data_IF_019778119673
#
_entry.id   IF_019778119673
#
_cell.length_a   1.000
_cell.length_b   1.000
_cell.length_c   1.000
_cell.angle_alpha   90.00
_cell.angle_beta   90.00
_cell.angle_gamma   90.00
#
_symmetry.space_group_name_H-M   'P 1'
#
loop_
_entity.id
_entity.type
_entity.pdbx_description
1 polymer ?
#
# COMPACT_ATOMS: atom_id res chain seq x y z
N UNK A 1 5.96 0.08 -1.26
CA UNK A 1 4.57 0.01 -1.68
C UNK A 1 3.99 -0.65 -0.40
N UNK A 2 4.56 -1.99 -0.12
CA UNK A 2 4.02 -2.93 0.72
C UNK A 2 4.84 -2.74 2.32
N UNK A 3 4.99 -1.85 2.85
CA UNK A 3 5.40 -1.56 4.30
C UNK A 3 4.47 -0.86 5.10
N UNK A 4 3.46 -0.44 4.33
CA UNK A 4 2.08 0.96 4.67
C UNK A 4 0.93 -0.07 5.16
N UNK A 5 0.78 -1.47 4.44
CA UNK A 5 -0.61 -2.31 4.30
C UNK A 5 -0.72 -2.84 5.64
N UNK A 6 0.30 -3.52 5.91
CA UNK A 6 0.52 -4.49 7.57
C UNK A 6 0.27 -3.80 8.71
N UNK A 7 0.67 -2.31 8.66
CA UNK A 7 0.25 -1.32 9.89
C UNK A 7 -0.93 -1.02 9.78
N UNK A 8 -1.82 -0.64 8.49
CA UNK A 8 -3.02 -0.35 8.54
C UNK A 8 -3.97 -1.33 8.64
N UNK A 9 -3.53 -2.58 8.63
CA UNK A 9 -4.46 -3.69 8.63
C UNK A 9 -5.37 -3.71 10.11
N UNK A 10 -4.35 -3.70 11.37
CA UNK A 10 -4.69 -3.62 12.61
C UNK A 10 -5.97 -2.56 13.01
N UNK A 11 -6.23 -1.29 12.40
CA UNK A 11 -7.48 -1.00 12.59
C UNK A 11 -8.45 -1.20 11.89
N UNK A 12 -8.21 -1.82 11.05
CA UNK A 12 -9.23 -2.47 9.96
C UNK A 12 -10.12 -3.87 10.81
N UNK A 13 -8.89 -4.26 11.36
CA UNK A 13 -9.52 -5.51 11.95
C UNK A 13 -10.10 -5.19 13.28
N UNK A 14 -9.62 -4.34 13.96
CA UNK A 14 -10.62 -3.46 15.15
C UNK A 14 -11.57 -3.32 15.15
N UNK A 15 -11.70 -2.81 13.58
CA UNK A 15 -13.46 -1.84 13.69
C UNK A 15 -13.93 -3.26 13.08
N UNK A 16 -13.66 -4.15 12.27
CA UNK A 16 -14.35 -5.30 11.79
C UNK A 16 -14.66 -6.83 12.74
N UNK A 17 -13.57 -6.27 14.00
CA UNK A 17 -14.11 -6.91 15.07
C UNK A 17 -15.55 -6.59 15.68
N UNK A 18 -15.55 -5.51 16.24
CA UNK A 18 -15.81 -4.40 16.58
C UNK A 18 -17.94 -4.08 16.18
N UNK A 19 -17.92 -4.19 14.72
CA UNK A 19 -18.86 -4.11 13.54
C UNK A 19 -19.53 -5.58 14.16
N UNK A 20 -18.57 -6.83 14.21
CA UNK A 20 -19.21 -7.98 14.37
C UNK A 20 -19.82 -7.78 15.62
N UNK A 21 -19.08 -7.65 16.73
CA UNK A 21 -19.94 -8.38 17.81
C UNK A 21 -21.19 -7.59 18.43
N UNK A 22 -21.32 -6.01 17.53
CA UNK A 22 -22.47 -5.05 17.74
C UNK A 22 -23.28 -5.72 16.68
N UNK A 23 -23.43 -5.24 16.08
CA UNK A 23 -24.36 -6.14 14.48
C UNK A 23 -24.64 -7.69 14.83
N UNK A 24 -23.88 -8.34 15.21
CA UNK A 24 -24.22 -10.05 14.94
C UNK A 24 -23.43 -10.37 13.68
N UNK A 25 -22.61 -9.38 12.41
CA UNK A 25 -22.50 -10.00 11.46
C UNK A 25 -21.37 -10.88 11.72
N UNK A 26 -21.80 -11.73 10.78
CA UNK A 26 -21.35 -13.47 10.89
C UNK A 26 -20.64 -13.14 9.11
N UNK A 27 -20.85 -12.22 7.79
CA UNK A 27 -20.68 -12.68 6.53
C UNK A 27 -20.25 -11.07 6.23
N UNK A 28 -19.37 -11.01 5.35
CA UNK A 28 -18.76 -9.96 5.15
C UNK A 28 -18.53 -10.02 3.51
N UNK A 29 -18.31 -9.14 2.63
CA UNK A 29 -18.45 -9.02 1.11
C UNK A 29 -17.18 -7.92 1.27
N UNK A 30 -16.54 -8.23 0.19
CA UNK A 30 -14.75 -7.75 -0.24
C UNK A 30 -15.16 -6.86 -1.94
N UNK A 31 -14.82 -5.80 -2.12
CA UNK A 31 -14.81 -5.54 -3.60
C UNK A 31 -13.26 -5.85 -4.00
N UNK A 32 -12.07 -6.57 -3.16
CA UNK A 32 -11.25 -6.42 -3.78
C UNK A 32 -11.01 -7.14 -5.33
N UNK A 33 -9.67 -7.30 -6.33
CA UNK A 33 -9.46 -7.60 -7.07
C UNK A 33 -10.18 -7.03 -8.26
N UNK A 34 -10.97 -6.21 -8.53
CA UNK A 34 -11.54 -5.66 -9.39
C UNK A 34 -10.84 -5.03 -10.41
N UNK A 35 -10.63 -3.81 -9.91
CA UNK A 35 -9.24 -2.74 -10.10
C UNK A 35 -8.15 -3.66 -11.22
N UNK A 36 -7.83 -4.91 -10.54
CA UNK A 36 -6.98 -5.92 -11.55
C UNK A 36 -7.02 -6.50 -12.51
N UNK A 37 -8.66 -6.90 -12.54
CA UNK A 37 -9.09 -7.46 -13.89
C UNK A 37 -9.80 -7.04 -14.61
N UNK A 38 -10.67 -5.89 -14.16
CA UNK A 38 -11.66 -5.28 -15.01
C UNK A 38 -11.32 -3.68 -15.02
N UNK A 39 -10.12 -3.27 -13.68
CA UNK A 39 -10.00 -1.47 -14.56
C UNK A 39 -8.91 -1.39 -14.99
N UNK A 40 -7.74 -0.38 -14.70
CA UNK A 40 -6.67 0.34 -14.98
C UNK A 40 -5.33 0.10 -14.42
N UNK A 41 -5.51 -0.64 -13.25
CA UNK A 41 -4.56 -0.79 -12.16
C UNK A 41 -3.33 -1.42 -12.92
N UNK A 42 -2.38 -0.02 -12.96
CA UNK A 42 -1.04 -0.72 -13.66
C UNK A 42 -1.16 -0.25 -15.19
N UNK A 43 -1.90 -0.09 -15.71
CA UNK A 43 -1.92 0.20 -17.17
C UNK A 43 -1.85 1.72 -17.57
N UNK A 44 -0.93 1.89 -18.50
CA UNK A 44 -0.71 3.74 -18.50
C UNK A 44 -0.24 3.50 -20.21
N UNK A 45 -0.37 4.92 -20.92
CA UNK A 45 -0.40 4.85 -22.30
C UNK A 45 0.90 4.87 -22.62
N UNK A 46 1.73 4.71 -22.18
CA UNK A 46 3.39 4.48 -21.81
C UNK A 46 3.75 3.23 -21.91
N UNK A 47 2.93 2.38 -20.76
CA UNK A 47 3.01 0.77 -21.07
C UNK A 47 2.15 0.01 -22.28
N UNK A 48 0.86 0.79 -23.08
CA UNK A 48 0.92 0.33 -24.16
C UNK A 48 1.65 0.43 -25.55
N UNK A 49 2.51 1.38 -25.26
CA UNK A 49 3.20 1.77 -25.71
C UNK A 49 4.78 0.85 -26.86
N UNK A 50 4.76 -0.05 -25.54
CA UNK A 50 5.84 -0.77 -25.04
C UNK A 50 5.40 -2.12 -25.72
N UNK A 51 6.71 -2.38 -27.14
CA UNK A 51 6.48 -3.23 -28.12
C UNK A 51 8.01 -4.17 -27.78
N UNK A 52 8.78 -4.57 -27.21
CA UNK A 52 10.08 -4.71 -26.42
C UNK A 52 10.07 -5.12 -25.13
N UNK A 53 10.21 -6.58 -24.70
CA UNK A 53 10.42 -7.34 -23.35
C UNK A 53 11.52 -6.20 -22.46
N UNK A 54 12.14 -6.39 -23.06
CA UNK A 54 12.99 -5.07 -22.23
C UNK A 54 13.03 -3.77 -21.79
N UNK A 55 12.14 -3.28 -22.33
CA UNK A 55 11.30 -1.75 -22.26
C UNK A 55 10.16 -2.00 -21.43
N UNK A 56 9.83 -3.32 -21.35
CA UNK A 56 9.41 -3.87 -20.07
C UNK A 56 9.75 -3.43 -19.24
N UNK A 57 11.12 -4.30 -18.78
CA UNK A 57 11.86 -4.31 -17.95
C UNK A 57 12.44 -3.09 -17.63
N UNK A 58 12.54 -1.83 -18.57
CA UNK A 58 12.97 -1.17 -17.87
C UNK A 58 12.14 0.43 -17.48
N UNK A 59 10.86 -0.08 -18.19
CA UNK A 59 9.76 0.73 -17.51
C UNK A 59 9.10 0.26 -16.29
N UNK A 60 9.47 -0.90 -15.42
CA UNK A 60 9.78 -1.59 -14.44
C UNK A 60 10.41 -0.93 -13.46
N UNK A 61 11.75 -1.00 -13.95
CA UNK A 61 13.16 -0.70 -13.30
C UNK A 61 13.22 1.01 -12.73
N UNK A 62 12.54 1.95 -13.94
CA UNK A 62 12.61 3.25 -13.69
C UNK A 62 11.66 4.06 -13.36
N UNK A 63 10.77 3.57 -12.74
CA UNK A 63 9.41 4.35 -11.82
C UNK A 63 8.55 2.71 -10.96
N UNK A 64 8.27 2.25 -11.21
CA UNK A 64 6.97 1.79 -10.99
C UNK A 64 7.17 0.54 -9.75
N UNK A 65 8.20 0.15 -9.99
CA UNK A 65 8.32 -1.26 -7.95
C UNK A 65 9.09 -0.03 -6.79
N UNK A 66 10.75 0.51 -7.86
CA UNK A 66 11.50 0.69 -6.26
C UNK A 66 11.00 2.42 -6.94
N UNK A 67 10.53 3.03 -6.27
CA UNK A 67 10.53 4.84 -6.57
C UNK A 67 12.04 5.22 -6.15
N UNK A 68 12.45 4.63 -6.00
CA UNK A 68 14.24 4.79 -5.36
C UNK A 68 15.40 4.39 -6.43
N UNK A 69 16.22 5.22 -6.58
CA UNK A 69 17.50 5.04 -6.96
C UNK A 69 18.21 3.65 -5.98
N UNK A 70 19.10 3.11 -6.64
CA UNK A 70 19.90 1.82 -5.98
C UNK A 70 20.83 2.71 -4.44
N UNK A 71 21.09 3.62 -4.77
CA UNK A 71 22.00 4.73 -4.01
C UNK A 71 20.91 5.22 -2.72
N UNK A 72 19.45 5.32 -2.90
CA UNK A 72 18.84 5.66 -1.90
C UNK A 72 18.52 4.53 -1.54
N UNK A 73 17.97 3.32 -1.90
CA UNK A 73 17.85 2.28 -1.38
C UNK A 73 18.77 1.50 -0.50
N UNK A 74 20.14 1.97 -0.65
CA UNK A 74 21.38 1.44 -0.17
C UNK A 74 21.48 2.34 1.27
N UNK A 75 20.76 3.26 1.22
CA UNK A 75 21.43 4.42 2.31
C UNK A 75 21.22 3.82 3.66
N UNK A 76 20.56 2.98 4.07
CA UNK A 76 20.00 2.70 5.22
C UNK A 76 21.21 1.17 5.83
N UNK A 77 21.97 0.35 4.70
CA UNK A 77 22.97 -0.40 5.06
C UNK A 77 24.15 0.08 5.74
N UNK A 78 24.54 -0.98 6.58
CA UNK A 78 26.10 -0.78 6.93
C UNK A 78 27.08 -1.07 5.71
N UNK A 79 27.24 -1.82 5.45
CA UNK A 79 27.71 -1.77 3.52
C UNK A 79 26.62 -1.34 2.42
N UNK A 80 27.67 -0.47 1.92
CA UNK A 80 26.44 -0.16 0.72
C UNK A 80 26.63 -1.56 0.04
N UNK A 81 27.71 -2.22 -0.47
CA UNK A 81 27.78 -3.05 -1.23
C UNK A 81 26.91 -4.34 -1.02
N UNK A 82 26.11 -4.44 0.31
CA UNK A 82 25.12 -5.56 0.55
C UNK A 82 23.78 -4.93 -0.04
N UNK A 83 23.67 -3.53 0.38
CA UNK A 83 22.54 -2.74 -0.36
C UNK A 83 22.47 -2.73 -2.19
N UNK A 84 23.23 -2.42 -2.61
CA UNK A 84 23.13 -2.70 -3.92
C UNK A 84 22.84 -3.96 -4.52
N UNK A 85 23.37 -5.13 -3.54
CA UNK A 85 22.86 -6.79 -3.93
C UNK A 85 21.67 -7.46 -4.21
N UNK A 86 21.04 -6.54 -2.71
CA UNK A 86 19.82 -6.76 -2.42
C UNK A 86 18.87 -5.88 -3.36
N UNK A 87 19.07 -4.99 -4.29
CA UNK A 87 18.71 -4.32 -4.78
C UNK A 87 18.48 -4.97 -6.16
N UNK A 88 19.92 -5.49 -6.73
CA UNK A 88 20.02 -6.28 -7.58
C UNK A 88 19.17 -7.72 -8.03
N UNK A 89 18.97 -7.91 -6.23
CA UNK A 89 18.06 -9.38 -6.62
C UNK A 89 16.63 -9.24 -6.53
N UNK A 90 15.95 -7.73 -5.93
CA UNK A 90 14.93 -7.89 -6.28
C UNK A 90 14.58 -7.51 -7.35
N UNK A 91 15.13 -6.51 -8.65
CA UNK A 91 15.31 -6.58 -10.12
C UNK A 91 14.95 -7.81 -10.96
N UNK A 92 16.21 -9.19 -10.99
CA UNK A 92 16.35 -10.20 -10.99
C UNK A 92 15.11 -10.68 -10.78
N UNK A 93 14.27 -10.67 -9.56
CA UNK A 93 13.85 -11.58 -9.36
C UNK A 93 12.47 -11.23 -9.67
N UNK A 94 11.90 -10.12 -10.10
CA UNK A 94 10.87 -9.64 -10.88
C UNK A 94 11.33 -9.67 -12.68
N UNK A 95 12.26 -9.62 -13.20
CA UNK A 95 12.61 -10.34 -14.13
C UNK A 95 11.95 -11.67 -14.18
N UNK A 96 12.94 -12.31 -13.91
CA UNK A 96 12.35 -13.94 -13.74
C UNK A 96 11.06 -14.33 -13.68
N UNK A 97 10.50 -13.59 -13.00
CA UNK A 97 8.89 -13.66 -12.82
C UNK A 97 8.04 -12.97 -14.07
N UNK A 98 8.52 -12.08 -14.13
CA UNK A 98 7.86 -11.16 -16.03
C UNK A 98 8.37 -12.26 -17.11
N UNK A 99 9.07 -12.82 -17.14
CA UNK A 99 9.80 -14.27 -18.05
C UNK A 99 8.50 -14.88 -18.23
N UNK A 100 8.03 -15.77 -17.36
CA UNK A 100 6.72 -16.74 -16.58
C UNK A 100 5.79 -16.48 -17.17
N UNK A 101 5.18 -14.76 -17.03
CA UNK A 101 4.05 -14.64 -17.29
C UNK A 101 4.17 -14.92 -19.00
N UNK A 102 2.93 -15.24 -19.63
CA UNK A 102 2.29 -15.62 -21.04
C UNK A 102 1.16 -14.15 -21.02
N UNK A 103 1.03 -13.56 -22.02
CA UNK A 103 0.32 -12.48 -22.51
C UNK A 103 0.27 -12.36 -24.18
N UNK A 104 -1.05 -11.86 -24.35
CA UNK A 104 -1.12 -11.80 -25.93
C UNK A 104 -0.31 -10.27 -26.11
N UNK A 105 -0.28 -9.06 -24.79
CA UNK A 105 0.33 -7.81 -25.13
C UNK A 105 1.11 -7.78 -23.48
N UNK A 106 1.76 -6.24 -23.39
CA UNK A 106 2.76 -6.54 -22.33
C UNK A 106 1.49 -5.69 -21.17
N UNK A 107 0.40 -5.40 -21.69
CA UNK A 107 -0.70 -4.59 -20.79
C UNK A 107 -1.33 -6.06 -20.08
N UNK A 108 -1.42 -7.12 -21.01
CA UNK A 108 -2.04 -8.22 -19.99
C UNK A 108 -0.61 -8.82 -19.26
N UNK A 109 0.66 -9.15 -20.13
CA UNK A 109 1.40 -9.48 -19.13
C UNK A 109 1.90 -8.99 -17.69
N UNK A 110 1.60 -7.40 -17.49
CA UNK A 110 1.13 -6.32 -16.83
C UNK A 110 -0.12 -6.93 -15.67
N UNK A 111 -0.86 -6.82 -16.13
CA UNK A 111 -2.33 -7.34 -15.66
C UNK A 111 -2.09 -8.89 -14.74
N UNK A 112 -1.32 -9.31 -15.08
CA UNK A 112 -1.18 -11.15 -14.64
C UNK A 112 0.31 -10.79 -13.79
N UNK A 113 1.16 -10.08 -13.96
CA UNK A 113 2.48 -9.63 -13.03
C UNK A 113 1.98 -9.36 -11.80
N UNK A 114 0.84 -8.23 -11.69
CA UNK A 114 -0.33 -7.60 -10.61
C UNK A 114 -0.51 -8.16 -10.23
N UNK A 115 -1.33 -8.97 -10.86
CA UNK A 115 -2.18 -10.55 -9.90
C UNK A 115 -1.76 -11.49 -9.56
N UNK A 116 -0.39 -11.91 -10.00
CA UNK A 116 -0.02 -13.02 -9.16
C UNK A 116 1.49 -12.49 -8.33
N UNK A 117 1.91 -11.66 -8.05
CA UNK A 117 2.47 -10.44 -7.34
C UNK A 117 2.01 -9.80 -5.98
N UNK A 118 1.18 -8.33 -6.32
CA UNK A 118 0.30 -8.14 -5.50
C UNK A 118 -0.64 -8.74 -5.00
N UNK A 119 -1.74 -9.12 -6.18
CA UNK A 119 -2.95 -10.04 -5.72
C UNK A 119 -2.49 -11.16 -4.85
N UNK A 120 -1.64 -12.35 -4.67
CA UNK A 120 -0.80 -12.91 -4.08
C UNK A 120 -0.35 -13.08 -3.01
N UNK A 121 0.74 -11.84 -2.68
CA UNK A 121 1.43 -11.82 -1.68
C UNK A 121 0.90 -10.63 -0.85
N UNK A 122 0.06 -9.50 -1.50
CA UNK A 122 -0.63 -8.38 -0.25
C UNK A 122 -1.63 -8.52 -0.34
N UNK A 123 -3.20 -8.53 -1.00
CA UNK A 123 -4.35 -8.87 -0.86
C UNK A 123 -4.71 -10.03 -0.45
N UNK A 124 -4.19 -11.10 -0.68
CA UNK A 124 -4.24 -12.27 0.13
C UNK A 124 -4.02 -12.67 1.67
N UNK A 125 -2.74 -11.78 1.98
CA UNK A 125 -2.73 -11.47 3.50
C UNK A 125 -3.60 -10.57 3.90
N UNK A 126 -4.47 -9.53 3.27
CA UNK A 126 -4.77 -8.55 3.80
C UNK A 126 -6.42 -9.48 4.27
N UNK A 127 -6.84 -10.39 3.59
CA UNK A 127 -8.04 -11.32 3.29
C UNK A 127 -7.70 -12.33 4.30
N UNK A 128 -6.55 -13.35 4.52
CA UNK A 128 -6.31 -14.29 5.36
C UNK A 128 -6.42 -13.70 6.54
N UNK A 129 -6.20 -12.83 6.84
CA UNK A 129 -6.59 -11.62 8.61
C UNK A 129 -8.15 -11.80 8.54
N UNK A 130 -8.31 -11.23 7.23
CA UNK A 130 -10.33 -10.77 8.30
C UNK A 130 -10.60 -12.12 7.89
N UNK A 131 -10.15 -13.48 7.38
CA UNK A 131 -10.99 -14.57 7.64
C UNK A 131 -10.60 -15.21 8.97
N UNK A 132 -10.18 -14.50 9.90
CA UNK A 132 -9.53 -15.59 11.15
C UNK A 132 -11.11 -15.11 12.09
N UNK A 133 -11.38 -13.31 11.34
CA UNK A 133 -12.31 -13.09 12.57
C UNK A 133 -14.21 -13.53 11.54
N UNK A 134 -14.11 -13.46 10.20
CA UNK A 134 -15.45 -13.52 9.70
C UNK A 134 -15.29 -14.34 8.35
N UNK A 135 -16.52 -14.69 8.13
CA UNK A 135 -16.44 -15.16 6.92
C UNK A 135 -16.67 -14.29 5.68
N UNK A 136 -15.92 -14.54 4.56
CA UNK A 136 -15.55 -13.54 3.47
C UNK A 136 -16.07 -14.09 2.89
N UNK A 137 -17.11 -13.37 1.56
CA UNK A 137 -17.36 -13.19 0.27
C UNK A 137 -16.60 -12.36 -0.62
N UNK A 138 -15.97 -13.05 -1.68
CA UNK A 138 -15.24 -11.70 -2.46
C UNK A 138 -15.59 -12.07 -3.89
N UNK A 139 -16.54 -11.54 -4.37
CA UNK A 139 -17.16 -11.86 -5.52
C UNK A 139 -16.62 -12.11 -6.83
N UNK A 140 -15.21 -10.88 -6.74
CA UNK A 140 -14.30 -10.94 -7.73
C UNK A 140 -13.47 -12.04 -7.61
N UNK A 141 -13.32 -12.76 -7.17
CA UNK A 141 -12.42 -14.28 -7.22
C UNK A 141 -13.10 -15.39 -7.83
N UNK A 142 -14.95 -15.02 -8.16
CA UNK A 142 -15.51 -15.99 -8.76
C UNK A 142 -14.68 -16.35 -10.40
N UNK A 143 -14.27 -17.90 -10.46
CA UNK A 143 -13.90 -18.09 -11.53
C UNK A 143 -14.40 -17.54 -13.09
N UNK A 144 -15.29 -18.11 -13.06
CA UNK A 144 -16.32 -17.36 -14.37
C UNK A 144 -16.38 -16.33 -14.35
N UNK A 145 -16.55 -15.29 -13.67
CA UNK A 145 -16.24 -13.77 -13.58
C UNK A 145 -15.16 -13.49 -13.72
N UNK A 146 -13.77 -14.22 -12.97
CA UNK A 146 -12.36 -13.53 -13.32
C UNK A 146 -12.00 -14.15 -14.92
N UNK A 147 -12.67 -15.01 -15.84
CA UNK A 147 -12.29 -15.50 -17.46
C UNK A 147 -13.02 -14.46 -17.53
N UNK A 148 -14.80 -14.27 -17.62
CA UNK A 148 -15.04 -12.77 -18.71
C UNK A 148 -14.28 -11.61 -18.44
N UNK A 149 -13.97 -11.23 -17.09
CA UNK A 149 -12.90 -9.94 -17.37
C UNK A 149 -11.88 -10.23 -18.15
N UNK A 150 -11.26 -11.19 -17.59
CA UNK A 150 -9.92 -11.60 -18.72
C UNK A 150 -10.14 -11.23 -20.18
N UNK A 151 -11.56 -11.58 -20.44
CA UNK A 151 -11.74 -11.41 -22.11
C UNK A 151 -11.69 -9.51 -22.04
N UNK A 152 -12.23 -8.86 -21.63
CA UNK A 152 -12.39 -7.25 -21.66
C UNK A 152 -11.11 -6.70 -22.33
N UNK A 153 -11.04 -6.01 -23.48
CA UNK A 153 -10.10 -5.53 -24.19
C UNK A 153 -9.22 -4.50 -23.06
N UNK A 154 -8.08 -4.05 -23.15
CA UNK A 154 -7.14 -3.13 -22.34
C UNK A 154 -7.76 -1.72 -22.91
N UNK A 155 -7.94 -1.73 -23.78
CA UNK A 155 -8.87 -0.30 -24.53
C UNK A 155 -10.05 0.29 -23.16
N UNK A 156 -10.90 -0.83 -22.91
CA UNK A 156 -12.04 -0.43 -22.28
C UNK A 156 -11.35 -0.46 -21.09
N UNK A 157 -10.62 -1.28 -20.56
CA UNK A 157 -9.93 -1.54 -19.21
C UNK A 157 -9.23 -0.05 -18.88
N UNK A 158 -8.89 0.56 -19.51
CA UNK A 158 -8.07 1.65 -19.41
C UNK A 158 -9.26 2.95 -19.31
N UNK A 159 -8.74 4.19 -18.10
CA UNK A 159 -9.51 5.13 -17.97
C UNK A 159 -10.81 4.77 -17.12
N UNK A 160 -11.06 3.66 -16.65
CA UNK A 160 -12.13 3.37 -15.94
C UNK A 160 -13.19 3.23 -17.23
N UNK A 161 -13.19 2.97 -18.47
CA UNK A 161 -14.43 2.98 -19.06
C UNK A 161 -15.36 1.93 -19.03
N UNK A 162 -14.70 0.40 -19.16
CA UNK A 162 -15.50 -0.56 -18.85
C UNK A 162 -16.01 -0.79 -17.04
N UNK A 163 -15.26 0.15 -16.51
CA UNK A 163 -16.33 -0.01 -14.65
C UNK A 163 -17.45 1.42 -14.95
N UNK A 164 -17.31 2.33 -15.50
CA UNK A 164 -17.77 3.24 -15.86
C UNK A 164 -19.29 2.94 -16.40
N UNK A 165 -19.05 2.19 -17.41
CA UNK A 165 -19.83 1.24 -18.24
C UNK A 165 -21.20 0.27 -17.58
N UNK A 166 -20.18 -0.71 -16.87
CA UNK A 166 -20.70 -1.28 -15.92
C UNK A 166 -21.71 -0.84 -14.94
N UNK A 167 -21.36 -0.04 -13.86
CA UNK A 167 -22.21 0.89 -13.36
C UNK A 167 -23.43 1.01 -14.29
N UNK A 168 -23.71 2.00 -15.09
CA UNK A 168 -24.49 2.81 -15.45
C UNK A 168 -25.39 1.90 -15.94
N UNK A 169 -24.93 0.35 -16.61
CA UNK A 169 -25.63 -0.55 -17.00
C UNK A 169 -26.56 -1.54 -15.57
N UNK A 170 -25.39 -1.42 -14.65
CA UNK A 170 -26.07 -2.00 -13.40
C UNK A 170 -27.38 -1.19 -12.57
N UNK A 171 -27.26 -0.26 -12.80
CA UNK A 171 -28.15 0.64 -11.84
C UNK A 171 -27.22 2.01 -11.99
N UNK A 172 -28.62 3.35 -12.52
CA UNK A 172 -28.39 4.41 -12.67
C UNK A 172 -28.46 5.20 -11.37
N UNK A 173 -28.86 4.55 -10.16
CA UNK A 173 -28.95 5.42 -9.17
C UNK A 173 -27.59 5.19 -8.31
N UNK A 174 -26.76 3.82 -8.24
CA UNK A 174 -25.61 3.91 -7.74
C UNK A 174 -24.70 4.08 -8.59
N UNK A 175 -24.48 4.58 -10.02
CA UNK A 175 -23.67 5.02 -10.81
C UNK A 175 -23.60 6.72 -10.31
N UNK A 176 -24.50 7.29 -10.03
CA UNK A 176 -24.89 8.58 -9.66
C UNK A 176 -23.75 9.04 -8.58
N UNK A 177 -23.38 7.97 -7.30
CA UNK A 177 -23.46 8.00 -5.64
C UNK A 177 -22.12 9.19 -5.67
N UNK A 178 -21.45 9.83 -4.76
CA UNK A 178 -20.19 10.43 -5.57
C UNK A 178 -19.32 9.71 -4.68
N UNK A 179 -18.06 9.30 -5.59
CA UNK A 179 -16.84 8.80 -5.28
C UNK A 179 -16.13 9.57 -4.96
N UNK A 180 -15.34 8.76 -3.38
CA UNK A 180 -14.54 9.77 -2.26
C UNK A 180 -13.77 10.56 -2.77
N UNK A 181 -12.67 9.40 -4.39
CA UNK A 181 -11.42 9.99 -5.01
C UNK A 181 -11.72 11.18 -5.41
N UNK A 182 -12.84 11.52 -6.17
CA UNK A 182 -12.89 12.42 -7.02
C UNK A 182 -14.16 13.32 -6.69
N UNK A 183 -14.51 13.42 -5.32
CA UNK A 183 -15.74 14.42 -4.93
C UNK A 183 -16.71 14.41 -6.49
N UNK A 184 -16.76 13.56 -7.51
CA UNK A 184 -18.10 13.30 -8.29
C UNK A 184 -18.72 12.45 -8.54
N UNK A 185 -19.89 12.19 -9.51
CA UNK A 185 -20.84 10.64 -9.08
C UNK A 185 -19.72 9.67 -10.39
N UNK A 186 -20.06 8.38 -9.53
CA UNK A 186 -18.91 7.09 -10.08
C UNK A 186 -18.98 7.08 -11.49
N UNK A 187 -20.25 7.06 -12.18
CA UNK A 187 -20.41 7.48 -13.46
C UNK A 187 -19.69 8.77 -14.37
N UNK A 188 -18.94 9.63 -13.63
CA UNK A 188 -18.24 10.71 -14.55
C UNK A 188 -17.27 10.35 -14.94
N UNK A 189 -16.52 10.35 -16.68
CA UNK A 189 -15.84 9.84 -17.62
C UNK A 189 -14.95 10.70 -17.08
N UNK A 190 -14.01 9.83 -17.54
CA UNK A 190 -12.32 9.66 -16.99
C UNK A 190 -12.07 11.30 -17.60
N UNK A 191 -11.68 11.78 -18.47
CA UNK A 191 -10.92 13.20 -18.70
C UNK A 191 -11.36 13.80 -17.78
N UNK A 192 -12.66 14.18 -17.36
CA UNK A 192 -13.32 14.52 -16.29
C UNK A 192 -12.78 14.13 -14.92
N UNK A 193 -12.94 12.70 -14.33
CA UNK A 193 -12.46 12.03 -13.26
C UNK A 193 -10.77 12.49 -13.23
N UNK A 194 -9.98 12.34 -14.44
CA UNK A 194 -8.53 12.52 -14.47
C UNK A 194 -8.25 13.91 -13.74
N UNK A 195 -8.67 14.91 -13.89
CA UNK A 195 -8.50 16.28 -13.43
C UNK A 195 -8.98 16.63 -12.20
N UNK A 196 -10.20 16.03 -11.97
CA UNK A 196 -10.77 15.97 -10.66
C UNK A 196 -9.88 15.27 -9.52
N UNK A 197 -9.38 14.43 -9.70
CA UNK A 197 -8.70 13.50 -9.06
C UNK A 197 -7.38 14.04 -8.78
N UNK A 198 -6.30 15.24 -9.69
CA UNK A 198 -5.35 15.74 -9.85
C UNK A 198 -5.49 16.87 -8.70
N UNK A 199 -6.80 17.71 -9.11
CA UNK A 199 -6.91 19.06 -8.09
C UNK A 199 -7.02 18.73 -6.51
N UNK A 200 -7.99 17.68 -6.06
CA UNK A 200 -7.74 16.59 -4.79
C UNK A 200 -6.20 16.46 -4.32
N UNK A 201 -5.80 15.80 -5.02
CA UNK A 201 -4.47 15.36 -4.67
C UNK A 201 -3.48 16.54 -4.54
N UNK A 202 -3.03 17.23 -5.69
CA UNK A 202 -3.02 18.89 -5.41
C UNK A 202 -3.45 19.43 -4.21
N UNK A 203 -4.54 19.70 -3.90
CA UNK A 203 -4.81 20.36 -2.38
C UNK A 203 -4.78 19.24 -1.62
N UNK A 204 -4.77 18.24 -1.09
CA UNK A 204 -3.91 17.51 -0.05
C UNK A 204 -2.49 17.51 0.33
N UNK A 205 -2.07 17.33 -0.71
CA UNK A 205 -0.32 17.73 -0.54
C UNK A 205 -0.30 18.71 0.02
N UNK A 206 -0.39 19.85 -0.80
CA UNK A 206 -0.94 21.74 -0.65
C UNK A 206 -1.13 21.82 0.84
N UNK A 207 -1.95 21.35 1.70
CA UNK A 207 -2.26 20.78 3.07
C UNK A 207 -2.02 20.24 3.98
N UNK A 208 -0.59 19.39 3.52
CA UNK A 208 -0.25 18.33 4.10
C UNK A 208 1.32 19.09 4.32
N UNK A 209 1.44 20.35 3.16
CA UNK A 209 2.51 20.84 3.15
C UNK A 209 3.15 22.28 4.06
N UNK A 210 1.64 22.58 4.40
CA UNK A 210 0.86 23.93 5.11
C UNK A 210 1.31 22.93 6.63
N UNK A 211 0.77 21.79 6.76
CA UNK A 211 0.37 21.60 8.07
C UNK A 211 1.91 21.17 8.50
N UNK A 212 3.04 20.67 8.35
CA UNK A 212 4.29 20.32 8.29
C UNK A 212 4.52 21.50 8.74
N UNK A 213 4.89 22.88 7.08
CA UNK A 213 5.51 23.88 7.62
C UNK A 213 4.66 24.84 9.00
N UNK A 214 3.69 24.53 9.49
CA UNK A 214 3.26 25.38 10.66
C UNK A 214 2.71 24.77 11.91
N UNK A 215 4.41 23.80 12.14
CA UNK A 215 4.17 23.06 13.17
C UNK A 215 2.64 21.76 13.39
N UNK A 216 2.48 21.27 12.14
CA UNK A 216 1.19 20.54 12.57
C UNK A 216 -0.02 21.12 12.93
N UNK A 217 -0.13 22.16 13.24
CA UNK A 217 -1.60 23.13 13.30
C UNK A 217 -2.78 22.18 12.76
N UNK A 218 -3.93 22.37 13.73
CA UNK A 218 -4.95 21.81 13.56
C UNK A 218 -5.78 22.37 11.80
N UNK A 219 -5.48 23.57 11.73
CA UNK A 219 -6.11 23.99 10.41
C UNK A 219 -5.56 24.08 9.41
N UNK A 220 -4.66 22.95 9.29
CA UNK A 220 -4.25 22.45 7.74
C UNK A 220 -3.97 20.85 8.47
N UNK A 221 -4.79 20.63 9.25
CA UNK A 221 -5.33 18.89 9.24
C UNK A 221 -5.84 18.02 7.80
N UNK A 222 -5.69 17.72 7.32
CA UNK A 222 -6.47 16.87 6.16
C UNK A 222 -7.70 16.30 6.57
N UNK A 223 -9.24 16.72 6.23
CA UNK A 223 -10.06 16.03 6.38
C UNK A 223 -10.43 14.17 6.48
N UNK A 224 -9.22 14.24 5.98
CA UNK A 224 -9.29 12.28 5.87
C UNK A 224 -8.98 11.86 7.10
N UNK A 225 -10.32 11.13 7.40
CA UNK A 225 -10.03 10.25 8.44
C UNK A 225 -8.95 8.43 8.21
N UNK A 226 -8.03 8.95 7.51
CA UNK A 226 -6.60 8.37 7.81
C UNK A 226 -6.11 7.89 8.55
N UNK A 227 -5.43 6.83 9.29
CA UNK A 227 -4.60 7.05 10.24
C UNK A 227 -3.75 8.10 10.04
N UNK A 228 -3.44 9.26 11.32
CA UNK A 228 -2.91 10.09 11.20
C UNK A 228 -1.22 9.67 11.83
N UNK A 229 -0.46 8.20 11.02
CA UNK A 229 0.73 8.17 11.21
C UNK A 229 1.72 9.07 11.60
N UNK A 230 1.75 9.47 11.15
CA UNK A 230 2.61 10.97 10.92
C UNK A 230 2.69 11.99 12.51
N UNK A 231 1.42 12.22 12.74
CA UNK A 231 0.81 12.97 14.01
C UNK A 231 1.02 12.14 14.98
N UNK A 232 0.79 10.77 15.43
CA UNK A 232 1.33 9.62 16.13
C UNK A 232 2.95 9.38 16.44
N UNK A 233 3.15 9.43 15.44
CA UNK A 233 5.30 9.52 15.40
C UNK A 233 5.71 10.60 15.81
N UNK A 234 5.27 11.83 15.64
CA UNK A 234 5.71 13.37 16.67
C UNK A 234 5.05 13.78 17.58
N UNK A 235 3.90 13.45 18.10
CA UNK A 235 3.20 14.20 19.26
C UNK A 235 2.95 12.78 20.42
N UNK A 236 2.96 11.66 19.82
CA UNK A 236 2.78 10.74 20.96
C UNK A 236 3.84 9.89 21.67
N UNK A 237 3.85 10.27 22.60
CA UNK A 237 5.17 9.60 23.41
C UNK A 237 5.28 7.73 23.23
N UNK A 238 4.25 7.39 23.75
CA UNK A 238 3.74 6.12 23.25
C UNK A 238 4.57 5.03 22.08
N UNK A 239 3.95 6.00 20.73
CA UNK A 239 4.18 5.40 19.63
C UNK A 239 5.90 5.88 19.37
N UNK A 240 6.03 6.97 19.97
CA UNK A 240 8.26 7.17 19.96
C UNK A 240 8.38 5.95 20.35
N UNK A 241 8.29 5.99 21.84
CA UNK A 241 8.85 5.11 22.52
C UNK A 241 9.02 3.35 22.25
N UNK A 242 7.70 3.03 21.28
CA UNK A 242 7.48 2.23 20.84
C UNK A 242 8.69 1.75 19.27
N UNK A 243 8.85 3.33 18.64
CA UNK A 243 9.37 2.96 17.65
C UNK A 243 11.31 2.51 18.34
N UNK A 244 11.46 3.75 18.92
CA UNK A 244 12.68 3.57 19.57
C UNK A 244 13.54 2.01 20.04
N UNK A 245 11.68 1.11 20.82
CA UNK A 245 12.48 0.12 21.66
C UNK A 245 12.44 -0.86 20.62
N UNK A 246 11.74 -0.93 19.40
CA UNK A 246 12.14 -1.72 18.21
C UNK A 246 12.38 -1.87 17.58
N UNK A 247 12.90 -0.11 17.22
CA UNK A 247 13.94 -0.30 16.09
C UNK A 247 15.60 -0.19 16.33
N UNK A 248 15.63 0.67 17.60
CA UNK A 248 16.57 1.08 18.20
C UNK A 248 17.28 0.66 19.59
N UNK A 249 16.88 -0.63 19.70
CA UNK A 249 17.21 -0.88 21.08
C UNK A 249 18.54 -2.35 20.49
N UNK A 250 19.89 -2.24 20.75
CA UNK A 250 21.20 -3.11 20.11
C UNK A 250 20.52 -4.29 20.69
N UNK A 251 20.14 -4.47 21.91
CA UNK A 251 20.14 -5.94 22.44
C UNK A 251 18.93 -6.79 21.66
N UNK A 252 17.80 -6.53 20.90
CA UNK A 252 16.18 -6.65 20.25
C UNK A 252 16.84 -6.94 19.03
N UNK A 253 16.94 -5.62 18.24
CA UNK A 253 17.00 -5.08 16.77
C UNK A 253 17.75 -6.36 16.19
N UNK A 254 17.20 -6.68 14.74
CA UNK A 254 17.79 -7.94 14.23
C UNK A 254 18.59 -7.13 13.16
N UNK A 255 17.51 -6.07 13.02
CA UNK A 255 18.02 -5.50 11.43
C UNK A 255 19.09 -4.77 11.66
N UNK A 256 19.64 -3.59 12.79
CA UNK A 256 20.46 -3.40 13.33
C UNK A 256 21.48 -4.26 13.84
N UNK A 257 21.38 -5.24 14.47
CA UNK A 257 22.45 -5.92 14.83
C UNK A 257 23.70 -6.62 13.55
N UNK A 258 22.33 -6.93 12.29
CA UNK A 258 22.76 -7.34 11.25
C UNK A 258 23.19 -6.80 10.02
N UNK A 259 22.18 -5.91 9.44
CA UNK A 259 22.67 -5.15 8.09
C UNK A 259 22.13 -4.05 8.23
N UNK A 260 21.42 -3.53 8.66
CA UNK A 260 21.55 -1.49 9.12
C UNK A 260 22.09 -0.84 9.94
N UNK A 261 22.58 0.13 9.67
CA UNK A 261 23.21 1.48 10.27
C UNK A 261 22.19 1.82 11.53
N UNK A 262 22.61 1.53 12.56
CA UNK A 262 22.05 2.37 13.85
C UNK A 262 22.04 3.69 13.69
N UNK A 263 23.34 4.41 13.07
CA UNK A 263 23.10 5.78 12.82
C UNK A 263 22.69 6.20 11.94
N UNK A 264 22.12 5.56 11.21
CA UNK A 264 21.36 6.21 10.03
C UNK A 264 20.05 6.27 9.98
N UNK A 265 19.56 5.32 11.04
CA UNK A 265 18.54 4.49 11.32
C UNK A 265 17.70 5.64 12.32
N UNK A 266 18.84 6.08 13.33
CA UNK A 266 18.67 6.65 14.36
C UNK A 266 18.15 7.96 13.87
N UNK A 267 18.89 8.27 13.16
CA UNK A 267 18.59 9.92 12.34
C UNK A 267 17.54 9.88 11.89
N UNK A 268 16.94 9.09 11.06
CA UNK A 268 15.76 9.27 10.57
C UNK A 268 14.22 9.62 11.58
N UNK A 269 14.64 8.49 12.77
CA UNK A 269 13.52 8.55 13.58
C UNK A 269 13.63 9.79 14.67
N UNK A 270 14.86 10.60 14.77
CA UNK A 270 14.83 12.03 15.53
C UNK A 270 14.37 12.36 14.53
N UNK A 271 14.84 12.95 13.08
CA UNK A 271 14.22 14.06 12.08
C UNK A 271 12.55 13.54 11.99
N UNK A 272 11.90 11.96 12.64
CA UNK A 272 10.65 12.53 12.42
C UNK A 272 9.98 12.65 13.52
N UNK A 273 10.30 12.30 14.72
CA UNK A 273 9.98 12.94 15.80
C UNK A 273 10.05 14.49 15.72
N UNK A 274 11.16 14.74 15.44
CA UNK A 274 11.30 16.56 15.63
C UNK A 274 10.59 17.32 14.33
N UNK A 275 9.93 16.80 13.66
CA UNK A 275 8.72 17.19 13.11
C UNK A 275 10.03 17.49 11.68
N UNK A 276 11.49 17.71 11.67
CA UNK A 276 12.20 18.04 10.36
C UNK A 276 12.05 17.57 9.24
N UNK A 277 11.43 16.51 9.14
CA UNK A 277 11.82 15.52 7.78
C UNK A 277 10.07 14.86 8.26
N UNK A 278 9.41 14.07 7.01
CA UNK A 278 8.51 13.45 6.70
C UNK A 278 9.68 12.51 6.30
N UNK A 279 9.94 11.39 7.14
CA UNK A 279 10.47 9.99 7.01
C UNK A 279 9.78 8.88 7.09
N UNK A 280 8.11 8.80 7.07
CA UNK A 280 7.01 8.06 7.08
C UNK A 280 7.57 6.84 6.84
N UNK A 281 7.25 6.76 5.86
CA UNK A 281 7.08 5.44 4.88
C UNK A 281 8.50 4.36 4.73
N UNK A 282 9.62 5.42 5.16
CA UNK A 282 10.92 4.60 5.63
C UNK A 282 10.86 4.05 6.87
N UNK A 283 10.39 4.84 7.92
CA UNK A 283 10.23 3.78 8.92
C UNK A 283 9.21 3.16 9.32
N UNK A 284 8.25 3.04 8.36
CA UNK A 284 7.07 2.36 8.32
C UNK A 284 7.78 0.70 7.82
N UNK A 285 8.56 1.09 6.49
CA UNK A 285 8.86 -0.13 6.07
C UNK A 285 10.18 -0.88 6.95
N UNK A 286 11.13 0.00 8.03
CA UNK A 286 12.17 -0.60 8.99
C UNK A 286 11.56 -1.32 10.02
N UNK A 287 10.46 -0.92 10.50
CA UNK A 287 9.53 -1.70 11.61
C UNK A 287 8.37 -2.74 11.15
N UNK A 288 8.07 -3.04 9.93
CA UNK A 288 7.66 -4.05 9.35
C UNK A 288 8.55 -4.91 9.25
N UNK A 289 9.69 -4.56 8.68
CA UNK A 289 11.21 -5.60 8.64
C UNK A 289 11.41 -6.51 9.84
N UNK A 290 11.48 -5.48 10.69
CA UNK A 290 11.89 -5.75 12.33
C UNK A 290 10.84 -6.53 12.90
N UNK A 291 9.76 -6.16 12.65
CA UNK A 291 9.05 -7.28 13.80
C UNK A 291 8.58 -8.74 12.80
N UNK A 292 8.89 -8.20 11.38
CA UNK A 292 8.58 -10.18 10.73
C UNK A 292 9.95 -10.61 11.03
N UNK A 293 10.98 -10.16 11.29
CA UNK A 293 12.40 -10.77 11.22
C UNK A 293 12.40 -11.67 13.21
N UNK A 294 12.03 -10.33 13.83
CA UNK A 294 11.60 -11.38 15.31
C UNK A 294 10.73 -12.34 15.03
N UNK A 295 9.86 -11.73 14.76
CA UNK A 295 8.64 -13.23 14.44
C UNK A 295 9.47 -14.42 13.77
N UNK A 296 9.62 -14.33 12.92
CA UNK A 296 10.16 -15.27 11.89
C UNK A 296 11.73 -15.99 12.36
N UNK A 297 12.55 -15.50 12.31
CA UNK A 297 13.75 -15.43 13.19
C UNK A 297 14.25 -16.13 14.33
N UNK A 298 13.32 -15.06 15.28
CA UNK A 298 13.54 -15.39 16.67
C UNK A 298 12.41 -16.42 17.32
N UNK A 299 11.57 -16.76 16.55
CA UNK A 299 10.22 -17.29 17.09
C UNK A 299 9.38 -16.33 17.93
N UNK A 300 10.32 -15.43 18.46
CA UNK A 300 8.68 -14.33 19.46
C UNK A 300 7.75 -14.41 19.16
N UNK A 301 6.96 -14.80 19.98
CA UNK A 301 5.63 -15.02 20.29
C UNK A 301 5.04 -13.30 20.61
N UNK A 302 4.54 -12.67 19.84
CA UNK A 302 3.86 -11.68 20.48
C UNK A 302 3.34 -11.42 21.51
N UNK A 303 4.09 -10.43 22.41
CA UNK A 303 4.03 -10.43 23.80
C UNK A 303 2.71 -9.57 23.77
N UNK A 304 1.29 -9.83 24.38
CA UNK A 304 0.21 -9.26 24.36
C UNK A 304 0.26 -7.61 25.34
N UNK A 305 1.53 -7.51 26.18
CA UNK A 305 1.71 -5.99 26.74
C UNK A 305 2.75 -5.55 26.07
N UNK A 306 3.15 -5.84 24.76
CA UNK A 306 4.00 -4.97 23.52
C UNK A 306 2.70 -4.35 22.49
N UNK A 307 1.77 -4.69 22.91
CA UNK A 307 0.58 -4.43 21.70
C UNK A 307 0.55 -3.40 22.80
N UNK A 308 0.29 -1.97 21.72
CA UNK A 308 -0.17 -0.31 21.70
C UNK A 308 -1.57 -0.97 22.30
N UNK A 309 -2.27 -0.35 23.35
CA UNK A 309 -3.24 -0.50 23.98
C UNK A 309 -4.96 0.53 22.94
N UNK A 310 -4.93 -0.09 21.83
CA UNK A 310 -5.86 1.02 21.00
C UNK A 310 -6.93 1.42 21.92
N UNK A 311 -7.63 0.51 22.98
CA UNK A 311 -9.05 1.05 23.66
C UNK A 311 -8.75 2.35 23.88
N UNK A 312 -7.29 2.94 24.68
CA UNK A 312 -7.08 4.41 25.04
C UNK A 312 -6.88 4.92 24.13
N UNK A 313 -7.04 5.21 22.89
CA UNK A 313 -7.06 6.31 21.73
C UNK A 313 -8.08 6.57 21.16
N UNK A 314 -9.20 5.85 21.24
CA UNK A 314 -10.49 5.89 20.46
C UNK A 314 -11.77 6.34 21.41
N UNK A 315 -11.11 7.57 22.71
CA UNK A 315 -11.90 8.55 23.15
C UNK A 315 -11.84 9.77 22.35
#
# INVERSE_FOLDING_TARGET
SSGESSITLAPQMHIHNSFKEKNNITKMMFGSFFDYTGGDHGISNDLLKINKFDDLISFYKNGYILKQSKESFSKYFKDKNIGYKYYDYVFSTMENNLKKIKGNNFADINTSFFFHNRGKNWYNKHLSLSLLSNKLSIPFYDREFLKQLSCVPVEYRMNDVFRVDLLKFINSEISSIIYDATMAPASTSYPENKKLKEITEKETQNRHRLWLKFNMSDKYKSNRNDANFLEWFTKMNSYQNFLIRTLLDKKKSILINSIFSFEKIKKIIDYQIDGKKNNLRDILMLLNLEISSQIFLNNIKPDNNNFVNFDKFIR
#
